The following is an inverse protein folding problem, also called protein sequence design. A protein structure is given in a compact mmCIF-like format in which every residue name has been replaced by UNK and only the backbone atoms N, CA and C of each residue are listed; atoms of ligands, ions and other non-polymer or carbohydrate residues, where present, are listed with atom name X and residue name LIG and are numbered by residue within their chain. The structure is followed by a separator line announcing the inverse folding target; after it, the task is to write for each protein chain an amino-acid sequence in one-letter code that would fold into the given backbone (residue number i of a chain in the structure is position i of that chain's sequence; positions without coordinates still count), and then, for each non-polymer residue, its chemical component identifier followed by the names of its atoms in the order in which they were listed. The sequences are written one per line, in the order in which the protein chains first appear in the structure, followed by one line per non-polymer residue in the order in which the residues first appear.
data_IF_740168111860
#
_entry.id   IF_740168111860
#
_cell.length_a   1.000
_cell.length_b   1.000
_cell.length_c   1.000
_cell.angle_alpha   90.00
_cell.angle_beta   90.00
_cell.angle_gamma   90.00
#
_symmetry.space_group_name_H-M   'P 1'
#
loop_
_entity.id
_entity.type
_entity.pdbx_description
1 polymer ?
#
# COMPACT_ATOMS: atom_id res chain seq x y z
N UNK A 1 -18.77 1.21 -5.45
CA UNK A 1 -18.90 -0.11 -4.85
C UNK A 1 -19.07 1.04 -3.44
N UNK A 2 -19.55 -0.01 -2.68
CA UNK A 2 -20.24 0.46 -1.26
C UNK A 2 -18.75 0.12 -0.21
N UNK A 3 -18.72 1.02 0.68
CA UNK A 3 -17.68 0.25 1.60
C UNK A 3 -18.12 -1.01 2.28
N UNK A 4 -19.28 -1.55 2.68
CA UNK A 4 -19.72 -2.64 3.02
C UNK A 4 -19.26 -3.48 2.32
N UNK A 5 -19.14 -3.67 0.90
CA UNK A 5 -18.80 -4.77 0.02
C UNK A 5 -17.54 -4.57 0.31
N UNK A 6 -16.40 -3.33 -0.06
CA UNK A 6 -15.12 -3.85 -0.11
C UNK A 6 -14.79 -4.28 1.27
N UNK A 7 -15.42 -3.84 2.45
CA UNK A 7 -15.19 -4.70 3.70
C UNK A 7 -15.24 -6.41 3.32
N UNK A 8 -16.45 -7.14 2.74
CA UNK A 8 -16.56 -8.42 2.67
C UNK A 8 -15.67 -9.03 1.79
N UNK A 9 -15.17 -8.26 0.64
CA UNK A 9 -14.51 -8.53 -0.42
C UNK A 9 -12.88 -8.69 -0.01
N UNK A 10 -12.37 -7.82 1.39
CA UNK A 10 -10.92 -7.72 1.76
C UNK A 10 -10.52 -8.63 3.11
N UNK A 11 -11.44 -8.95 3.92
CA UNK A 11 -11.54 -9.51 4.66
C UNK A 11 -10.88 -7.89 5.74
N UNK A 12 -11.26 -6.77 5.71
CA UNK A 12 -10.44 -6.32 6.63
C UNK A 12 -11.93 -5.62 7.43
N UNK A 13 -11.40 -5.38 8.63
CA UNK A 13 -12.00 -5.02 9.99
C UNK A 13 -12.64 -3.64 9.52
N UNK A 14 -13.97 -3.05 9.87
CA UNK A 14 -14.45 -1.99 9.57
C UNK A 14 -14.01 -0.69 10.31
N UNK A 15 -13.21 -1.02 10.96
CA UNK A 15 -12.57 -0.12 12.35
C UNK A 15 -11.44 0.59 11.29
N UNK A 16 -10.52 -0.82 11.28
CA UNK A 16 -9.19 -0.66 10.17
C UNK A 16 -9.38 0.25 9.32
N UNK A 17 -10.03 -0.60 8.41
CA UNK A 17 -10.46 0.11 7.15
C UNK A 17 -10.66 2.01 7.46
N UNK A 18 -11.40 2.15 8.18
CA UNK A 18 -11.49 3.38 8.58
C UNK A 18 -10.39 4.38 9.16
N UNK A 19 -10.02 4.28 9.75
CA UNK A 19 -8.71 4.56 10.81
C UNK A 19 -7.22 4.70 9.61
N UNK A 20 -7.53 3.60 8.64
CA UNK A 20 -6.03 4.04 7.35
C UNK A 20 -6.71 4.85 6.30
N UNK A 21 -8.19 4.77 6.08
CA UNK A 21 -8.59 5.73 5.10
C UNK A 21 -8.37 7.26 5.54
N UNK A 22 -8.68 7.45 7.00
CA UNK A 22 -8.52 8.70 7.21
C UNK A 22 -6.54 9.31 7.79
N UNK A 23 -6.00 8.34 7.06
CA UNK A 23 -4.86 8.55 7.79
C UNK A 23 -4.21 8.69 8.88
N UNK A 24 -5.14 7.95 9.57
CA UNK A 24 -5.05 7.51 11.58
C UNK A 24 -4.03 6.84 11.52
N UNK A 25 -4.02 5.85 10.50
CA UNK A 25 -3.04 4.18 10.64
C UNK A 25 -2.44 4.45 9.22
N UNK A 26 -1.86 3.73 9.22
CA UNK A 26 -0.80 3.19 8.30
C UNK A 26 -1.35 2.04 7.58
N UNK A 27 -1.33 1.85 5.95
CA UNK A 27 -1.78 0.59 5.23
C UNK A 27 -0.68 -0.44 5.42
N UNK A 28 -0.96 -1.31 5.88
CA UNK A 28 0.14 -2.74 5.30
C UNK A 28 -0.22 -2.64 3.75
N UNK A 29 0.83 -3.90 3.02
CA UNK A 29 1.38 -3.63 2.21
C UNK A 29 -0.02 -4.94 1.55
N UNK A 30 -0.71 -5.90 2.44
CA UNK A 30 -0.93 -7.43 2.07
C UNK A 30 -2.97 -6.70 1.84
N UNK A 31 -3.10 -5.85 3.28
CA UNK A 31 -4.02 -4.89 2.94
C UNK A 31 -4.23 -3.91 1.59
N UNK A 32 -3.60 -3.42 1.39
CA UNK A 32 -3.52 -2.96 0.24
C UNK A 32 -3.94 -3.64 -1.41
N UNK A 33 -2.65 -4.54 -1.16
CA UNK A 33 -3.31 -5.55 -2.32
C UNK A 33 -4.47 -6.27 -2.62
N UNK A 34 -5.55 -6.70 -1.15
CA UNK A 34 -6.43 -6.78 -1.50
C UNK A 34 -7.58 -5.35 -2.11
N UNK A 35 -7.29 -4.96 -1.48
CA UNK A 35 -8.39 -3.25 -1.57
C UNK A 35 -7.99 -3.42 -3.27
N UNK A 36 -6.92 -3.59 -3.88
CA UNK A 36 -6.40 -2.88 -5.42
C UNK A 36 -7.68 -4.14 -6.42
N UNK A 37 -7.40 -5.37 -5.75
CA UNK A 37 -8.16 -6.61 -6.24
C UNK A 37 -9.67 -6.21 -6.21
N UNK A 38 -10.06 -5.78 -4.98
CA UNK A 38 -11.55 -5.45 -4.68
C UNK A 38 -11.71 -4.52 -5.98
N UNK A 39 -11.48 -3.49 -5.69
CA UNK A 39 -11.40 -2.26 -6.83
C UNK A 39 -11.16 -2.39 -8.54
N UNK A 40 -10.56 -3.18 -8.56
CA UNK A 40 -9.86 -3.85 -10.00
C UNK A 40 -9.15 -3.01 -10.23
N UNK A 41 -8.22 -2.27 -9.34
CA UNK A 41 -7.19 -1.31 -9.78
C UNK A 41 -5.93 -1.56 -10.24
N UNK A 42 -5.49 -1.54 -10.96
CA UNK A 42 -4.05 -1.68 -11.01
C UNK A 42 -3.15 -1.11 -9.83
N UNK A 43 -1.92 -1.88 -8.44
CA UNK A 43 -1.60 -1.44 -8.00
C UNK A 43 -0.57 -0.20 -8.34
N UNK A 44 0.42 -0.84 -9.72
CA UNK A 44 0.96 0.69 -10.09
C UNK A 44 0.58 1.90 -10.50
N UNK A 45 -1.14 2.28 -10.36
CA UNK A 45 -1.79 3.48 -10.26
C UNK A 45 -1.34 4.37 -9.14
N UNK A 46 -1.00 3.42 -8.20
CA UNK A 46 -0.42 4.58 -6.77
C UNK A 46 0.86 4.66 -6.41
N UNK A 47 1.68 4.44 -7.17
CA UNK A 47 3.45 4.49 -7.72
C UNK A 47 3.87 5.46 -8.21
N UNK A 48 4.17 6.49 -7.51
CA UNK A 48 4.87 7.78 -8.13
C UNK A 48 6.31 7.73 -8.53
N UNK A 49 7.03 8.70 -9.23
CA UNK A 49 7.95 8.32 -9.98
C UNK A 49 9.09 8.75 -8.58
N UNK A 50 8.30 9.30 -7.59
CA UNK A 50 9.04 9.98 -6.78
C UNK A 50 9.57 8.75 -6.00
N UNK A 51 8.97 8.03 -5.63
CA UNK A 51 8.24 6.65 -5.06
C UNK A 51 9.68 5.80 -5.37
N UNK A 52 9.50 5.49 -6.65
CA UNK A 52 10.45 4.77 -7.47
C UNK A 52 12.32 5.01 -7.17
N UNK A 53 12.38 6.36 -7.43
CA UNK A 53 13.46 7.25 -7.30
C UNK A 53 14.08 6.89 -5.44
N UNK A 54 13.25 7.07 -4.70
CA UNK A 54 13.47 6.87 -3.38
C UNK A 54 13.89 5.40 -2.94
N UNK A 55 13.06 4.75 -3.83
CA UNK A 55 13.79 3.26 -3.35
C UNK A 55 14.68 2.54 -3.76
N UNK A 56 15.03 3.45 -5.05
CA UNK A 56 16.88 3.31 -6.14
C UNK A 56 17.39 3.71 -5.37
N UNK A 57 17.27 4.59 -4.98
CA UNK A 57 18.24 5.30 -3.61
C UNK A 57 18.82 4.49 -2.49
N UNK A 58 17.47 4.32 -1.96
CA UNK A 58 17.82 3.42 -0.39
C UNK A 58 18.43 2.27 -1.14
N UNK A 59 18.14 1.41 -2.37
CA UNK A 59 18.89 0.03 -2.58
C UNK A 59 20.71 0.55 -2.69
N UNK A 60 20.77 1.75 -3.53
CA UNK A 60 21.89 1.97 -4.18
C UNK A 60 22.95 1.92 -2.61
N UNK A 61 22.06 2.66 -1.59
CA UNK A 61 22.47 3.04 -0.25
C UNK A 61 22.88 1.66 0.60
N UNK A 62 22.08 0.81 0.82
CA UNK A 62 22.36 -0.41 1.22
C UNK A 62 23.20 -1.30 0.66
N UNK A 63 23.60 -1.39 -0.97
CA UNK A 63 24.81 -2.31 -1.40
C UNK A 63 25.98 -1.80 -0.54
N UNK A 64 26.15 -0.08 -1.03
CA UNK A 64 27.65 0.35 -0.54
C UNK A 64 27.72 -0.23 0.63
N UNK A 65 26.89 -0.39 1.73
CA UNK A 65 26.89 -0.18 2.91
C UNK A 65 27.19 -1.80 3.30
N UNK A 66 27.43 -2.13 2.46
CA UNK A 66 27.96 -3.95 2.43
C UNK A 66 29.08 -4.23 1.98
N UNK A 67 29.91 -3.27 1.48
CA UNK A 67 31.00 -3.41 0.93
C UNK A 67 32.32 -2.70 1.59
N UNK A 68 31.80 -2.59 3.73
CA UNK A 68 32.77 -2.06 4.16
C UNK A 68 32.56 -2.49 5.38
#
# INVERSE_FOLDING_TARGET
MSVAELLRRTNIDKKRLWYVLNGQREMRVDKFLKLCIALRANPRSFVTREMVDDVAEATARSINRSQH
#
